data_IF_951793114279
#
_entry.id   IF_951793114279
#
_cell.length_a   1.000
_cell.length_b   1.000
_cell.length_c   1.000
_cell.angle_alpha   90.00
_cell.angle_beta   90.00
_cell.angle_gamma   90.00
#
_symmetry.space_group_name_H-M   'P 1'
#
loop_
_entity.id
_entity.type
_entity.pdbx_description
1 polymer ?
#
# COMPACT_ATOMS: atom_id res chain seq x y z
N UNK A 1 18.82 22.30 54.41
CA UNK A 1 18.55 21.51 52.75
C UNK A 1 18.68 20.48 53.07
N UNK A 2 17.35 19.52 52.65
CA UNK A 2 16.96 18.19 53.28
C UNK A 2 16.24 17.89 51.82
N UNK A 3 17.64 16.80 51.89
CA UNK A 3 17.76 15.65 51.29
C UNK A 3 16.61 15.15 50.51
N UNK A 4 15.83 15.63 49.20
CA UNK A 4 14.78 15.17 48.24
C UNK A 4 14.69 14.36 47.14
N UNK A 5 16.23 13.96 47.14
CA UNK A 5 16.79 13.15 45.86
C UNK A 5 16.40 11.46 45.99
N UNK A 6 16.29 11.36 47.19
CA UNK A 6 16.47 10.03 47.82
C UNK A 6 14.70 9.06 47.44
N UNK A 7 14.26 10.09 47.28
CA UNK A 7 12.49 9.59 47.43
C UNK A 7 12.58 9.46 45.95
N UNK A 8 12.61 10.47 44.78
CA UNK A 8 12.42 9.91 43.60
C UNK A 8 12.77 8.55 43.05
N UNK A 9 13.95 8.03 43.33
CA UNK A 9 14.44 6.90 43.14
C UNK A 9 13.82 5.62 43.58
N UNK A 10 13.99 6.10 45.21
CA UNK A 10 12.42 4.56 45.33
C UNK A 10 11.08 4.91 44.91
N UNK A 11 10.56 5.19 44.16
CA UNK A 11 9.13 5.68 43.44
C UNK A 11 9.55 5.25 42.20
N UNK A 12 10.40 5.62 41.57
CA UNK A 12 10.81 4.60 40.15
C UNK A 12 11.59 3.27 39.91
N UNK A 13 12.05 2.56 41.37
CA UNK A 13 12.42 1.08 41.48
C UNK A 13 10.57 0.54 41.66
N UNK A 14 9.84 0.78 42.47
CA UNK A 14 8.60 0.15 42.89
C UNK A 14 7.12 0.26 41.47
N UNK A 15 7.62 1.26 40.44
CA UNK A 15 6.69 1.21 39.47
C UNK A 15 7.31 -0.33 38.66
N UNK A 16 8.75 -0.16 38.46
CA UNK A 16 9.17 -1.27 37.62
C UNK A 16 9.23 -2.66 38.15
N UNK A 17 9.17 -2.76 39.26
CA UNK A 17 9.01 -4.02 40.59
C UNK A 17 7.56 -4.48 39.72
N UNK A 18 6.22 -3.09 39.94
CA UNK A 18 5.22 -3.71 39.40
C UNK A 18 5.12 -3.72 38.23
N UNK A 19 5.84 -3.43 37.39
CA UNK A 19 5.47 -3.62 35.94
C UNK A 19 6.14 -5.49 35.13
N UNK A 20 6.90 -5.75 35.87
CA UNK A 20 7.10 -7.12 36.09
C UNK A 20 6.57 -8.00 36.35
N UNK A 21 5.87 -8.12 37.08
CA UNK A 21 5.03 -8.89 37.65
C UNK A 21 4.00 -8.89 36.94
N UNK A 22 3.12 -7.99 36.84
CA UNK A 22 2.41 -7.71 35.64
C UNK A 22 2.37 -8.27 34.52
N UNK A 23 3.44 -8.28 33.44
CA UNK A 23 4.31 -8.94 32.59
C UNK A 23 4.52 -10.30 32.47
N UNK A 24 4.68 -10.95 34.06
CA UNK A 24 4.78 -12.27 34.37
C UNK A 24 3.61 -13.11 34.26
N UNK A 25 2.41 -12.59 35.02
CA UNK A 25 0.84 -12.84 34.75
C UNK A 25 0.56 -12.67 33.99
N UNK A 26 0.38 -12.18 32.63
CA UNK A 26 0.20 -11.83 31.32
C UNK A 26 0.86 -13.26 30.47
N UNK A 27 1.95 -13.10 30.42
CA UNK A 27 2.23 -14.40 29.44
C UNK A 27 1.97 -15.86 29.92
N UNK A 28 1.69 -16.20 31.28
CA UNK A 28 1.49 -16.81 32.32
C UNK A 28 0.19 -17.64 31.68
N UNK A 29 -1.22 -17.17 30.67
CA UNK A 29 -1.91 -17.92 30.96
C UNK A 29 -2.35 -18.02 29.47
N UNK A 30 -1.76 -18.85 28.62
CA UNK A 30 -2.70 -19.84 27.65
C UNK A 30 -1.96 -20.92 27.52
N UNK A 31 -1.62 -22.19 28.26
CA UNK A 31 -1.92 -22.87 27.57
C UNK A 31 -2.94 -23.77 27.19
N UNK A 32 -3.22 -23.73 25.90
CA UNK A 32 -4.35 -24.26 24.75
C UNK A 32 -3.89 -25.35 23.97
N UNK A 33 -3.34 -26.62 24.41
CA UNK A 33 -3.32 -27.14 23.75
C UNK A 33 -4.41 -28.03 22.52
N UNK A 34 -3.99 -28.02 21.15
CA UNK A 34 -5.32 -28.25 20.73
C UNK A 34 -5.59 -30.26 21.07
N UNK A 35 -6.63 -30.94 21.25
CA UNK A 35 -6.80 -32.39 21.19
C UNK A 35 -6.04 -32.70 19.99
N UNK A 36 -5.21 -33.70 20.36
CA UNK A 36 -4.72 -34.66 19.62
C UNK A 36 -6.04 -35.61 18.99
N UNK A 37 -6.48 -35.05 17.65
CA UNK A 37 -7.46 -35.52 16.62
C UNK A 37 -6.52 -36.72 16.54
N UNK A 38 -6.89 -38.35 17.02
CA UNK A 38 -7.36 -39.24 16.81
C UNK A 38 -7.32 -39.66 14.96
N UNK A 39 -5.95 -40.26 14.81
CA UNK A 39 -6.14 -40.89 12.86
C UNK A 39 -6.31 -41.81 13.02
N UNK A 40 -7.92 -41.54 12.77
CA UNK A 40 -8.68 -42.50 12.36
C UNK A 40 -8.25 -43.00 10.67
N UNK A 41 -7.73 -44.17 10.45
CA UNK A 41 -7.29 -44.81 9.29
C UNK A 41 -8.96 -44.28 8.53
N UNK A 42 -8.60 -43.32 7.45
CA UNK A 42 -9.66 -42.59 6.42
C UNK A 42 -9.27 -43.24 5.16
N UNK A 43 -9.64 -44.63 4.55
CA UNK A 43 -9.44 -44.87 3.06
C UNK A 43 -9.32 -44.04 2.20
N UNK A 44 -8.47 -44.07 1.57
CA UNK A 44 -8.06 -43.15 0.57
C UNK A 44 -8.93 -43.14 -0.71
N UNK A 45 -9.58 -41.57 -0.46
CA UNK A 45 -10.43 -40.99 -2.10
C UNK A 45 -9.52 -40.60 -3.06
N UNK A 46 -9.81 -41.80 -3.81
CA UNK A 46 -9.03 -40.93 -5.29
C UNK A 46 -10.24 -39.67 -5.60
N UNK A 47 -9.67 -38.72 -5.43
CA UNK A 47 -9.96 -37.50 -6.04
C UNK A 47 -9.58 -35.91 -4.55
N UNK A 48 -8.59 -35.69 -4.67
CA UNK A 48 -8.28 -34.65 -4.04
C UNK A 48 -8.15 -33.34 -5.44
N UNK A 49 -9.39 -32.76 -5.00
CA UNK A 49 -9.49 -31.85 -5.74
C UNK A 49 -8.57 -30.58 -5.48
N UNK A 50 -7.12 -30.15 -5.57
CA UNK A 50 -6.60 -29.21 -5.29
C UNK A 50 -7.25 -27.83 -5.95
N UNK A 51 -7.64 -27.18 -5.24
CA UNK A 51 -8.31 -25.98 -5.34
C UNK A 51 -7.65 -24.47 -4.78
N UNK A 52 -6.61 -24.53 -6.26
CA UNK A 52 -5.53 -23.50 -6.00
C UNK A 52 -6.62 -21.77 -5.84
N UNK A 53 -6.22 -21.26 -4.24
CA UNK A 53 -6.79 -19.86 -4.45
C UNK A 53 -6.01 -18.65 -5.53
N UNK A 54 -7.00 -18.05 -5.98
CA UNK A 54 -6.76 -17.15 -6.98
C UNK A 54 -6.05 -16.07 -6.44
N UNK A 55 -4.81 -15.56 -6.34
CA UNK A 55 -3.92 -14.41 -5.77
C UNK A 55 -5.17 -13.23 -6.01
N UNK A 56 -5.56 -12.14 -5.11
CA UNK A 56 -6.27 -11.20 -5.04
C UNK A 56 -5.58 -10.16 -5.82
N UNK A 57 -6.58 -10.03 -6.62
CA UNK A 57 -6.49 -8.92 -7.59
C UNK A 57 -7.20 -7.78 -6.79
N UNK A 58 -6.33 -6.76 -6.75
CA UNK A 58 -6.35 -5.46 -6.10
C UNK A 58 -6.30 -4.31 -7.25
N UNK A 59 -7.00 -2.96 -6.87
CA UNK A 59 -7.69 -1.74 -7.86
C UNK A 59 -6.49 -0.79 -6.55
N UNK A 60 -6.67 0.06 -7.34
CA UNK A 60 -5.72 1.83 -6.89
C UNK A 60 -6.50 2.33 -8.17
N UNK A 61 -7.48 2.92 -7.63
CA UNK A 61 -8.71 4.27 -8.50
C UNK A 61 -8.53 5.21 -7.55
N UNK A 62 -9.02 6.70 -8.69
CA UNK A 62 -9.77 7.56 -8.15
C UNK A 62 -10.45 8.23 -9.41
N UNK A 63 -11.00 8.57 -9.14
CA UNK A 63 -12.56 8.92 -9.95
C UNK A 63 -12.75 10.95 -9.53
N UNK A 64 -12.92 11.11 -11.31
CA UNK A 64 -12.25 12.45 -10.74
C UNK A 64 -11.75 13.76 -9.84
N UNK A 65 -10.79 12.99 -9.46
CA UNK A 65 -10.39 13.63 -8.09
C UNK A 65 -9.59 15.57 -8.90
N UNK A 66 -10.54 16.04 -8.31
CA UNK A 66 -10.17 17.51 -7.96
C UNK A 66 -8.16 17.60 -7.64
N UNK A 67 -7.84 18.26 -8.61
CA UNK A 67 -6.47 18.79 -8.41
C UNK A 67 -5.80 20.03 -8.74
N UNK A 68 -5.17 21.31 -8.20
CA UNK A 68 -4.92 22.21 -8.71
C UNK A 68 -3.28 22.43 -9.46
N UNK A 69 -2.56 23.17 -10.18
CA UNK A 69 -1.22 23.24 -10.39
C UNK A 69 -0.69 21.63 -10.77
N UNK A 70 0.31 21.51 -10.35
CA UNK A 70 0.84 20.22 -10.29
C UNK A 70 0.72 19.23 -8.63
N UNK A 71 0.43 18.22 -8.63
CA UNK A 71 0.23 17.09 -7.89
C UNK A 71 0.79 15.92 -7.58
N UNK A 72 1.53 15.45 -7.28
CA UNK A 72 1.90 13.78 -7.57
C UNK A 72 1.04 12.77 -5.98
N UNK A 73 0.74 11.88 -6.56
CA UNK A 73 -0.41 11.01 -5.74
C UNK A 73 0.51 9.74 -5.50
N UNK A 74 1.25 9.43 -4.92
CA UNK A 74 1.83 7.94 -4.43
C UNK A 74 0.73 6.84 -3.79
N UNK A 75 0.62 6.23 -4.50
CA UNK A 75 -0.30 5.12 -4.41
C UNK A 75 0.88 4.20 -3.54
N UNK A 76 -0.38 3.69 -2.17
CA UNK A 76 0.25 2.59 -1.38
C UNK A 76 -0.18 1.24 -2.32
N UNK A 77 1.15 0.34 -2.52
CA UNK A 77 1.02 -1.05 -3.17
C UNK A 77 0.65 -1.87 -1.67
N UNK A 78 0.05 -2.81 -1.97
CA UNK A 78 0.07 -3.99 -1.08
C UNK A 78 1.23 -5.00 -1.18
N UNK A 79 2.05 -5.16 -0.08
CA UNK A 79 2.97 -6.92 -0.24
C UNK A 79 3.99 -5.79 -0.55
N UNK A 80 5.44 -6.26 -0.92
CA UNK A 80 7.04 -5.45 -1.13
C UNK A 80 7.02 -5.21 -2.55
N UNK A 81 5.95 -5.64 -3.59
CA UNK A 81 5.58 -4.89 -4.76
C UNK A 81 4.59 -5.38 -6.02
N UNK A 82 3.91 -4.86 -6.59
CA UNK A 82 2.83 -5.46 -7.13
C UNK A 82 3.35 -6.02 -8.44
N UNK A 83 2.77 -7.12 -9.02
CA UNK A 83 2.92 -8.06 -10.09
C UNK A 83 1.51 -8.00 -11.27
N UNK A 84 1.22 -7.90 -12.07
CA UNK A 84 0.18 -8.80 -13.22
C UNK A 84 -0.41 -6.80 -13.06
N UNK A 85 0.47 -5.99 -13.51
CA UNK A 85 -0.05 -4.79 -13.59
C UNK A 85 -1.15 -4.44 -14.91
N UNK A 86 -2.33 -3.72 -14.20
CA UNK A 86 -3.12 -3.11 -15.82
C UNK A 86 -3.89 -1.59 -15.62
N UNK A 87 -3.53 -1.49 -16.11
CA UNK A 87 -3.88 0.56 -16.25
C UNK A 87 -5.45 0.39 -17.26
N UNK A 88 -6.44 0.33 -16.60
CA UNK A 88 -8.13 0.16 -16.84
C UNK A 88 -8.09 1.08 -17.69
N UNK A 89 -7.98 2.01 -16.93
CA UNK A 89 -8.22 3.92 -17.18
C UNK A 89 -7.34 4.63 -16.99
N UNK A 90 -7.02 5.98 -17.43
CA UNK A 90 -6.21 6.88 -17.19
C UNK A 90 -6.80 7.64 -17.74
N UNK A 91 -7.23 8.96 -17.44
CA UNK A 91 -7.75 9.68 -17.96
C UNK A 91 -6.99 11.37 -17.17
N UNK A 92 -7.08 12.63 -17.59
CA UNK A 92 -6.94 14.05 -16.84
C UNK A 92 -7.85 15.11 -17.68
N UNK A 93 -8.43 15.89 -16.81
CA UNK A 93 -8.32 16.88 -17.62
C UNK A 93 -7.91 18.42 -17.12
N UNK A 94 -8.32 19.46 -17.23
CA UNK A 94 -7.70 20.86 -17.32
C UNK A 94 -6.78 21.47 -18.36
N UNK A 95 -5.98 22.49 -17.75
CA UNK A 95 -5.17 22.95 -18.92
C UNK A 95 -3.97 22.41 -19.12
N UNK A 96 -3.44 21.57 -20.35
CA UNK A 96 -2.02 20.84 -19.91
C UNK A 96 -1.91 19.71 -19.65
N UNK A 97 -3.26 19.25 -18.85
CA UNK A 97 -3.53 18.01 -18.79
C UNK A 97 -3.05 16.77 -19.27
N UNK A 98 -2.69 16.99 -20.83
CA UNK A 98 -1.72 15.57 -21.55
C UNK A 98 -0.53 15.71 -21.27
N UNK A 99 -0.10 16.85 -19.95
CA UNK A 99 1.40 16.15 -19.29
C UNK A 99 1.09 15.26 -17.78
N UNK A 100 0.12 15.35 -17.36
CA UNK A 100 -0.62 14.38 -16.09
C UNK A 100 0.12 13.14 -16.71
N UNK A 101 0.69 12.15 -15.56
CA UNK A 101 1.25 10.70 -16.14
C UNK A 101 0.85 9.76 -14.75
N UNK A 102 0.58 8.74 -15.12
CA UNK A 102 1.10 7.33 -14.06
C UNK A 102 2.21 7.44 -14.13
N UNK A 103 3.13 7.04 -13.21
CA UNK A 103 4.29 6.42 -13.39
C UNK A 103 5.10 5.30 -12.32
N UNK A 104 4.94 4.54 -12.96
CA UNK A 104 5.90 3.48 -12.31
C UNK A 104 6.99 2.89 -12.59
N UNK A 105 7.68 2.66 -11.13
CA UNK A 105 9.29 2.42 -10.70
C UNK A 105 9.27 0.56 -10.80
N UNK A 106 10.00 0.21 -11.60
CA UNK A 106 9.93 -1.23 -11.39
C UNK A 106 11.42 -2.15 -10.77
N UNK A 107 11.10 -3.12 -9.72
CA UNK A 107 12.32 -3.89 -9.28
C UNK A 107 13.63 -3.56 -9.93
N UNK A 108 13.72 -3.80 -11.26
CA UNK A 108 14.95 -3.24 -12.23
C UNK A 108 15.37 -1.70 -12.12
N UNK A 109 14.74 -1.01 -11.80
CA UNK A 109 15.12 0.30 -11.38
C UNK A 109 14.55 1.32 -12.94
N UNK A 110 14.13 0.81 -13.80
CA UNK A 110 13.03 1.10 -15.00
C UNK A 110 12.18 1.67 -14.44
N UNK A 111 11.88 3.00 -15.45
CA UNK A 111 10.36 4.27 -14.72
C UNK A 111 10.05 3.93 -16.12
N UNK A 112 8.31 3.61 -16.11
CA UNK A 112 7.94 3.49 -17.09
C UNK A 112 6.75 5.00 -16.55
N UNK A 113 6.21 5.41 -17.43
CA UNK A 113 5.42 6.71 -17.89
C UNK A 113 3.94 6.60 -18.77
N UNK A 114 2.86 6.74 -18.20
CA UNK A 114 1.95 6.51 -18.94
C UNK A 114 1.15 7.63 -19.03
N UNK A 115 0.53 8.31 -19.99
CA UNK A 115 0.05 9.27 -20.62
C UNK A 115 -1.73 8.86 -20.61
N UNK A 116 -2.59 10.34 -20.45
CA UNK A 116 -3.91 9.97 -20.45
C UNK A 116 -3.98 9.47 -21.50
N UNK A 117 -5.59 9.14 -21.58
CA UNK A 117 -6.28 8.48 -23.12
C UNK A 117 -5.91 7.27 -22.87
N UNK A 118 -4.88 6.75 -21.89
CA UNK A 118 -4.72 5.05 -22.01
C UNK A 118 -5.36 4.18 -21.41
N UNK A 119 -5.81 2.77 -22.32
CA UNK A 119 -6.86 2.23 -21.83
C UNK A 119 -6.04 1.18 -21.86
N UNK A 120 -6.63 0.11 -20.69
CA UNK A 120 -6.47 -1.45 -20.81
C UNK A 120 -5.13 -1.79 -21.22
N UNK A 121 -4.26 -1.07 -20.90
CA UNK A 121 -2.78 -1.12 -20.90
C UNK A 121 -2.29 -2.17 -20.22
N UNK A 122 -1.83 -3.42 -20.49
CA UNK A 122 -1.17 -4.32 -19.83
C UNK A 122 -0.02 -4.90 -20.03
N UNK A 123 0.99 -4.81 -18.65
CA UNK A 123 2.05 -5.26 -18.34
C UNK A 123 2.71 -6.59 -18.20
N UNK A 124 3.76 -7.17 -18.82
CA UNK A 124 4.29 -8.33 -18.55
C UNK A 124 4.21 -8.91 -16.93
N UNK A 125 3.88 -10.02 -16.94
CA UNK A 125 3.57 -10.34 -15.76
C UNK A 125 4.72 -10.57 -14.34
N UNK A 126 5.86 -10.96 -15.35
CA UNK A 126 7.35 -10.99 -14.88
C UNK A 126 7.90 -9.87 -14.27
N UNK A 127 7.20 -8.73 -14.48
CA UNK A 127 7.88 -6.74 -14.15
C UNK A 127 6.74 -7.14 -12.71
N UNK A 128 7.60 -6.44 -11.87
CA UNK A 128 7.21 -6.32 -10.54
C UNK A 128 7.35 -4.76 -9.92
N UNK A 129 6.34 -4.11 -10.24
CA UNK A 129 6.53 -2.47 -9.80
C UNK A 129 6.68 -2.31 -8.33
N UNK A 130 7.73 -1.95 -7.82
CA UNK A 130 7.72 -1.16 -6.28
C UNK A 130 7.01 -0.05 -6.33
N UNK A 131 6.87 0.87 -6.69
CA UNK A 131 6.49 2.29 -6.55
C UNK A 131 5.30 2.43 -8.25
N UNK A 132 3.59 3.20 -7.59
CA UNK A 132 3.37 3.55 -8.51
C UNK A 132 2.57 4.93 -7.86
N UNK A 133 2.70 5.89 -9.16
CA UNK A 133 2.41 7.48 -9.04
C UNK A 133 1.77 7.89 -9.88
N UNK A 134 0.46 8.90 -9.32
CA UNK A 134 -0.33 9.73 -10.28
C UNK A 134 0.09 10.99 -10.02
N UNK A 135 0.67 11.43 -11.54
CA UNK A 135 1.08 13.00 -11.15
C UNK A 135 -0.36 13.90 -12.44
N UNK A 136 -1.06 14.73 -11.60
CA UNK A 136 -1.45 15.48 -12.16
C UNK A 136 -1.53 17.07 -12.57
N UNK A 137 -1.56 17.99 -13.99
CA UNK A 137 -0.98 18.79 -14.28
C UNK A 137 -1.78 19.40 -14.83
N UNK A 138 -2.69 20.41 -14.58
CA UNK A 138 -3.01 21.56 -14.58
C UNK A 138 -2.81 22.86 -14.55
N UNK A 139 -1.49 23.15 -15.02
CA UNK A 139 -0.98 24.86 -15.10
C UNK A 139 -1.13 25.24 -16.25
N UNK A 140 -0.74 26.78 -16.15
CA UNK A 140 -0.82 27.67 -17.83
C UNK A 140 0.55 28.05 -18.02
N UNK A 141 1.09 27.33 -18.87
CA UNK A 141 2.48 27.78 -19.37
C UNK A 141 2.81 29.33 -20.11
N UNK A 142 2.33 30.61 -19.26
CA UNK A 142 2.59 31.99 -19.30
C UNK A 142 3.96 32.18 -18.95
N UNK A 143 5.13 33.11 -19.90
CA UNK A 143 5.98 33.32 -19.81
C UNK A 143 6.34 34.29 -18.88
N UNK A 144 5.59 34.96 -18.22
CA UNK A 144 5.80 36.14 -17.67
C UNK A 144 4.74 36.44 -16.38
N UNK A 145 3.70 35.92 -16.05
CA UNK A 145 3.19 36.49 -15.05
C UNK A 145 2.09 35.58 -14.61
N UNK A 146 1.97 35.32 -13.34
CA UNK A 146 1.01 34.45 -12.29
C UNK A 146 0.34 33.17 -12.93
N UNK A 147 0.97 32.04 -12.29
CA UNK A 147 0.60 31.01 -12.12
C UNK A 147 -1.21 30.77 -11.93
N UNK A 148 -1.87 30.88 -12.71
CA UNK A 148 -3.54 31.08 -12.81
C UNK A 148 -4.16 29.35 -12.41
N UNK A 149 -4.04 29.13 -11.00
CA UNK A 149 -4.91 27.72 -10.39
C UNK A 149 -5.96 27.24 -11.11
N UNK A 150 -6.14 26.92 -11.73
CA UNK A 150 -7.49 26.20 -12.49
C UNK A 150 -7.28 25.01 -11.92
N UNK A 151 -8.62 24.72 -11.67
CA UNK A 151 -8.69 23.13 -11.19
C UNK A 151 -8.87 22.17 -12.01
N UNK A 152 -7.86 20.98 -12.39
CA UNK A 152 -8.15 19.84 -13.26
C UNK A 152 -8.89 18.78 -12.49
N UNK A 153 -8.92 17.76 -13.15
CA UNK A 153 -9.48 16.47 -12.33
C UNK A 153 -8.43 15.42 -13.12
N UNK A 154 -8.78 14.15 -12.43
CA UNK A 154 -7.28 12.95 -12.57
C UNK A 154 -9.00 11.68 -12.73
N UNK A 155 -8.72 11.00 -13.62
CA UNK A 155 -9.41 9.39 -13.45
C UNK A 155 -8.35 8.43 -13.46
N UNK A 156 -8.28 7.50 -12.73
CA UNK A 156 -7.52 6.06 -12.71
C UNK A 156 -7.81 5.31 -12.51
N UNK A 157 -7.75 3.77 -12.97
CA UNK A 157 -7.89 3.09 -12.82
C UNK A 157 -6.65 1.91 -13.01
N UNK A 158 -5.82 1.60 -12.09
CA UNK A 158 -4.62 0.14 -12.27
C UNK A 158 -5.50 -1.49 -10.95
N UNK A 159 -5.35 -1.82 -11.54
CA UNK A 159 -5.68 -3.29 -11.30
C UNK A 159 -4.19 -4.17 -11.14
N UNK A 160 -3.81 -4.43 -10.09
CA UNK A 160 -2.19 -5.33 -9.78
C UNK A 160 -3.06 -6.36 -8.86
N UNK A 161 -1.45 -7.74 -8.61
CA UNK A 161 -1.52 -8.18 -7.98
C UNK A 161 -0.36 -8.08 -7.09
N UNK A 162 -0.26 -8.66 -5.39
CA UNK A 162 0.59 -8.19 -4.53
C UNK A 162 1.06 -9.38 -4.50
N UNK A 163 2.34 -8.87 -4.24
CA UNK A 163 4.06 -10.00 -4.29
C UNK A 163 4.70 -9.69 -3.30
N UNK A 164 4.91 -10.80 -2.80
CA UNK A 164 5.14 -11.16 -0.96
C UNK A 164 6.95 -11.20 -1.01
#
# INVERSE_FOLDING_TARGET
>A
MVNSWKSFVAGALTMLVAGMIGYLVFTGMEKSAPPEQKSADTTVPADIINITPLPPLLILSGTEVPFEGKVELRQAIAGKAAQNISIVNFQATGEQAQKSSIRIVWENGEVETIYPGTKDKQFSPERRAVEISVTGYSMRERRIFQDSRRKGTLTWEIRYEPFQ
#
